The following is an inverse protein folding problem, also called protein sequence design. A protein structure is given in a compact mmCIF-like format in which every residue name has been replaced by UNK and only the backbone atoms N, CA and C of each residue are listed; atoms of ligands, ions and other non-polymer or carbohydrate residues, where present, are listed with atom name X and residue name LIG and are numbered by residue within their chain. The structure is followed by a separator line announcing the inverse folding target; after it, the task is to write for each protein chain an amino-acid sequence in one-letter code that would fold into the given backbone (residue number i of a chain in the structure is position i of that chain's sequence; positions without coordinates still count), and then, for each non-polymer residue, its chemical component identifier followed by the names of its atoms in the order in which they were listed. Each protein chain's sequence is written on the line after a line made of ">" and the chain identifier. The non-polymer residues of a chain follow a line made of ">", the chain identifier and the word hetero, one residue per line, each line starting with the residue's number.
data_IF_499946696789
#
_entry.id   IF_499946696789
#
_cell.length_a   1.000
_cell.length_b   1.000
_cell.length_c   1.000
_cell.angle_alpha   90.00
_cell.angle_beta   90.00
_cell.angle_gamma   90.00
#
_symmetry.space_group_name_H-M   'P 1'
#
loop_
_entity.id
_entity.type
_entity.pdbx_description
1 polymer ?
#
# COMPACT_ATOMS: atom_id res chain seq x y z
N UNK A 1 -17.56 -11.96 39.21
CA UNK A 1 -18.15 -12.50 37.99
C UNK A 1 -18.02 -11.54 36.57
N UNK A 2 -17.86 -10.35 36.39
CA UNK A 2 -17.16 -9.60 34.93
C UNK A 2 -15.70 -9.69 35.23
N UNK A 3 -14.71 -9.70 36.59
CA UNK A 3 -13.34 -9.67 36.56
C UNK A 3 -13.16 -11.21 36.19
N UNK A 4 -13.28 -12.59 36.95
CA UNK A 4 -13.31 -13.58 36.30
C UNK A 4 -13.66 -14.02 34.87
N UNK A 5 -14.67 -13.57 34.31
CA UNK A 5 -14.71 -13.59 32.78
C UNK A 5 -13.65 -13.20 32.14
N UNK A 6 -13.34 -11.66 32.33
CA UNK A 6 -12.40 -11.18 32.07
C UNK A 6 -10.90 -11.99 32.32
N UNK A 7 -10.59 -12.68 33.34
CA UNK A 7 -9.46 -13.23 33.75
C UNK A 7 -9.28 -14.80 33.06
N UNK A 8 -10.35 -15.34 32.50
CA UNK A 8 -10.89 -16.39 32.11
C UNK A 8 -10.28 -16.20 30.58
N UNK A 9 -10.56 -15.26 29.83
CA UNK A 9 -11.02 -15.02 28.58
C UNK A 9 -9.21 -14.48 28.16
N UNK A 10 -8.83 -13.86 29.54
CA UNK A 10 -7.33 -13.42 29.00
C UNK A 10 -6.37 -14.61 29.24
N UNK A 11 -6.35 -15.21 30.03
CA UNK A 11 -5.80 -16.84 29.79
C UNK A 11 -6.15 -17.77 28.76
N UNK A 12 -7.25 -17.47 28.02
CA UNK A 12 -7.46 -18.36 26.86
C UNK A 12 -6.91 -18.34 25.41
N UNK A 13 -5.96 -18.98 25.08
CA UNK A 13 -5.02 -18.95 24.31
C UNK A 13 -5.46 -18.87 22.54
N UNK A 14 -6.58 -19.74 22.47
CA UNK A 14 -7.53 -19.98 21.33
C UNK A 14 -8.34 -18.62 21.30
N UNK A 15 -8.96 -17.95 21.96
CA UNK A 15 -9.62 -16.51 21.92
C UNK A 15 -8.18 -15.53 21.75
N UNK A 16 -7.40 -15.70 22.44
CA UNK A 16 -6.07 -14.67 21.79
C UNK A 16 -5.47 -14.46 20.39
N UNK A 17 -5.51 -15.71 20.12
CA UNK A 17 -5.39 -15.98 18.98
C UNK A 17 -6.33 -15.39 17.56
N UNK A 18 -7.40 -16.07 17.91
CA UNK A 18 -8.32 -15.19 16.73
C UNK A 18 -9.40 -14.23 17.06
N UNK A 19 -9.19 -13.44 18.15
CA UNK A 19 -9.84 -12.03 18.55
C UNK A 19 -8.80 -10.90 17.73
N UNK A 20 -8.99 -10.51 17.08
CA UNK A 20 -8.44 -9.25 16.36
C UNK A 20 -9.25 -7.93 17.15
N UNK A 21 -7.89 -7.51 17.61
CA UNK A 21 -8.05 -5.96 18.24
C UNK A 21 -8.94 -5.53 17.87
N UNK A 22 -10.26 -4.53 18.27
CA UNK A 22 -11.11 -4.07 17.76
C UNK A 22 -10.33 -2.58 18.21
N UNK A 23 -9.45 -2.28 18.81
CA UNK A 23 -8.88 -1.01 19.58
C UNK A 23 -8.11 -0.37 18.02
N UNK A 24 -8.97 1.12 17.62
CA UNK A 24 -8.03 1.92 16.77
C UNK A 24 -6.52 1.89 16.82
N UNK A 25 -6.05 1.34 15.93
CA UNK A 25 -4.17 1.74 16.02
C UNK A 25 -4.16 3.26 15.95
N UNK A 26 -3.70 3.73 17.26
CA UNK A 26 -3.39 5.32 17.22
C UNK A 26 -1.97 5.19 16.69
N UNK A 27 -1.80 4.98 15.73
CA UNK A 27 -0.30 4.94 14.55
C UNK A 27 -0.77 6.88 14.41
N UNK A 28 0.27 7.50 14.43
CA UNK A 28 0.80 8.56 14.19
C UNK A 28 0.80 8.80 12.68
N UNK A 29 -0.01 9.42 11.73
CA UNK A 29 0.26 9.62 10.54
C UNK A 29 1.69 10.16 10.24
N UNK A 30 2.00 9.23 9.34
CA UNK A 30 3.43 9.75 9.52
C UNK A 30 3.59 11.13 8.59
N UNK A 31 3.99 12.60 9.25
CA UNK A 31 3.81 13.61 7.93
C UNK A 31 5.08 13.20 6.90
N UNK A 32 4.20 13.68 5.89
CA UNK A 32 4.86 13.47 4.70
C UNK A 32 5.47 14.73 4.39
N UNK A 33 6.82 14.58 4.28
CA UNK A 33 7.66 16.13 4.08
C UNK A 33 7.64 16.52 2.69
N UNK A 34 6.93 17.50 2.84
CA UNK A 34 6.62 17.86 1.21
C UNK A 34 8.43 17.98 0.53
N UNK A 35 9.11 17.68 -0.32
CA UNK A 35 10.30 18.11 -0.81
C UNK A 35 9.83 19.41 -1.39
N UNK A 36 11.25 19.89 -1.52
CA UNK A 36 11.54 21.78 -1.65
C UNK A 36 12.15 21.57 -3.05
N UNK A 37 12.80 20.36 -3.87
CA UNK A 37 12.98 20.44 -4.99
C UNK A 37 12.38 19.02 -6.43
N UNK A 38 12.22 19.67 -7.41
CA UNK A 38 12.35 19.00 -8.16
C UNK A 38 12.46 17.77 -8.12
N UNK A 39 11.48 16.53 -8.58
CA UNK A 39 12.31 15.34 -8.72
C UNK A 39 12.75 14.60 -7.26
N UNK A 40 12.95 15.50 -6.07
CA UNK A 40 13.76 15.25 -4.81
C UNK A 40 12.88 13.44 -4.05
N UNK A 41 10.99 13.73 -3.89
CA UNK A 41 10.59 13.07 -4.21
C UNK A 41 9.35 12.25 -5.06
N UNK A 42 9.74 11.50 -5.69
CA UNK A 42 9.05 10.47 -6.60
C UNK A 42 7.76 9.30 -5.92
N UNK A 43 6.82 9.57 -6.39
CA UNK A 43 6.07 8.46 -5.91
C UNK A 43 6.04 7.48 -7.12
N UNK A 44 5.92 6.51 -6.90
CA UNK A 44 5.44 5.55 -8.12
C UNK A 44 5.27 4.09 -7.83
N UNK A 45 3.72 4.41 -8.64
CA UNK A 45 2.55 2.91 -8.22
C UNK A 45 2.18 2.70 -9.62
N UNK A 46 1.91 1.22 -9.61
CA UNK A 46 1.26 0.23 -10.23
C UNK A 46 -0.10 -0.36 -10.65
N UNK A 47 -1.02 -0.35 -11.31
CA UNK A 47 -2.09 -0.23 -11.57
C UNK A 47 -2.19 -2.03 -12.60
N UNK A 48 -2.37 -2.50 -11.64
CA UNK A 48 -2.31 -4.16 -12.88
C UNK A 48 -3.63 -4.71 -13.09
N UNK A 49 -3.86 -5.65 -13.99
CA UNK A 49 -5.17 -6.55 -13.70
C UNK A 49 -6.19 -5.78 -15.08
N UNK A 50 -6.09 -4.71 -15.47
CA UNK A 50 -6.80 -4.11 -16.36
C UNK A 50 -7.18 -5.04 -18.00
N UNK A 51 -8.87 -4.49 -18.27
CA UNK A 51 -8.27 -5.13 -19.46
C UNK A 51 -7.27 -4.90 -20.48
N UNK A 52 -7.34 -5.87 -21.23
CA UNK A 52 -6.09 -6.15 -22.03
C UNK A 52 -6.49 -4.91 -23.67
N UNK A 53 -5.82 -4.14 -23.58
CA UNK A 53 -5.79 -3.26 -24.85
C UNK A 53 -5.04 -3.92 -26.13
N UNK A 54 -5.63 -3.62 -27.28
CA UNK A 54 -5.12 -4.18 -28.53
C UNK A 54 -3.28 -4.01 -28.59
N UNK A 55 -3.06 -3.75 -27.89
CA UNK A 55 -1.48 -3.78 -28.17
C UNK A 55 -0.91 -4.82 -26.44
N UNK A 56 -2.12 -5.33 -26.20
CA UNK A 56 -1.98 -6.64 -24.95
C UNK A 56 -1.42 -5.91 -23.81
N UNK A 57 -1.34 -5.04 -23.50
CA UNK A 57 -0.78 -3.98 -22.27
C UNK A 57 -2.19 -3.80 -21.44
N UNK A 58 -1.89 -4.70 -20.06
CA UNK A 58 -3.25 -4.66 -18.87
C UNK A 58 -2.68 -4.15 -17.68
N UNK A 59 -1.83 -3.18 -18.01
CA UNK A 59 -1.50 -2.66 -16.67
C UNK A 59 -0.36 -0.82 -16.97
N UNK A 60 -0.94 -0.13 -16.15
CA UNK A 60 -0.10 1.23 -15.81
C UNK A 60 0.38 2.01 -15.01
N UNK A 61 1.69 2.16 -15.10
CA UNK A 61 2.58 2.62 -14.27
C UNK A 61 2.18 4.33 -13.92
N UNK A 62 2.26 4.55 -12.49
CA UNK A 62 2.08 6.18 -12.17
C UNK A 62 3.20 6.57 -11.98
N UNK A 63 3.67 8.06 -11.85
CA UNK A 63 4.71 8.21 -11.59
C UNK A 63 4.27 9.90 -10.77
N UNK A 64 4.41 9.83 -9.34
CA UNK A 64 3.55 11.20 -9.37
C UNK A 64 4.60 11.86 -8.61
N UNK A 65 4.84 13.18 -8.98
CA UNK A 65 5.81 14.33 -8.27
C UNK A 65 4.82 14.91 -7.54
N UNK A 66 5.35 14.65 -6.12
CA UNK A 66 4.40 15.75 -4.76
C UNK A 66 4.67 16.85 -4.80
N UNK A 67 6.02 17.46 -5.39
CA UNK A 67 5.64 18.85 -5.50
C UNK A 67 5.41 19.34 -6.67
N UNK A 68 5.10 18.78 -7.75
CA UNK A 68 4.57 19.62 -9.03
C UNK A 68 3.17 19.37 -9.11
N UNK A 69 2.41 18.35 -8.78
CA UNK A 69 1.12 17.48 -8.47
C UNK A 69 1.40 17.31 -9.84
N UNK A 70 2.07 16.33 -10.82
CA UNK A 70 2.32 16.35 -12.35
C UNK A 70 2.38 14.77 -11.76
N UNK A 71 1.39 14.19 -12.90
CA UNK A 71 0.95 12.48 -12.84
C UNK A 71 1.56 12.33 -14.31
N UNK A 72 2.46 11.31 -14.25
CA UNK A 72 3.03 10.58 -15.96
C UNK A 72 2.35 9.49 -15.69
N UNK A 73 1.54 8.97 -16.46
CA UNK A 73 0.80 7.50 -16.79
C UNK A 73 1.40 7.19 -18.22
N UNK A 74 2.09 6.09 -18.04
CA UNK A 74 2.61 5.16 -18.97
C UNK A 74 2.04 3.82 -19.07
N UNK A 75 1.84 3.29 -19.92
CA UNK A 75 1.19 2.15 -20.42
C UNK A 75 2.36 0.90 -21.08
N UNK A 76 2.04 -0.18 -19.79
CA UNK A 76 3.24 -1.19 -20.52
C UNK A 76 3.16 -2.91 -19.90
N UNK A 77 3.41 -3.50 -20.96
CA UNK A 77 2.95 -4.75 -20.01
C UNK A 77 3.86 -5.19 -18.86
N UNK A 78 3.68 -6.34 -18.20
CA UNK A 78 3.92 -7.02 -17.05
C UNK A 78 5.47 -7.68 -17.34
N UNK A 79 5.51 -8.51 -18.45
CA UNK A 79 6.92 -8.49 -18.69
C UNK A 79 7.68 -7.73 -19.25
N UNK A 80 7.39 -6.49 -19.50
CA UNK A 80 8.73 -5.51 -19.66
C UNK A 80 8.93 -4.70 -17.96
N UNK A 81 8.01 -4.69 -17.08
CA UNK A 81 8.07 -4.20 -15.54
C UNK A 81 9.22 -5.22 -15.13
N UNK A 82 9.02 -6.65 -15.52
CA UNK A 82 9.85 -7.28 -15.08
C UNK A 82 11.26 -7.35 -14.93
N UNK A 83 11.49 -7.16 -16.52
CA UNK A 83 12.75 -6.71 -16.63
C UNK A 83 13.89 -5.57 -16.06
N UNK A 84 12.85 -4.32 -15.64
CA UNK A 84 13.53 -3.30 -15.15
C UNK A 84 14.05 -3.71 -13.54
N UNK A 85 13.28 -4.46 -13.54
CA UNK A 85 13.37 -4.59 -11.46
C UNK A 85 13.86 -6.22 -11.19
N UNK A 86 13.39 -7.09 -11.87
CA UNK A 86 14.24 -8.41 -11.63
C UNK A 86 15.09 -8.42 -12.52
N UNK A 87 16.22 -8.33 -12.23
CA UNK A 87 18.02 -8.46 -13.05
C UNK A 87 18.10 -9.91 -12.80
#
# INVERSE_FOLDING_TARGET
>A
MKKDIAGFVANCTNYQQVKVEHKKLRGLSQYIIIPTLKWEDLNMDFIFRLPRTRRQHHSIWVILDWMMKLDYFLIYSVENYAKLYLR
#
